data_IF_725111673314
#
_entry.id   IF_725111673314
#
_cell.length_a   1.000
_cell.length_b   1.000
_cell.length_c   1.000
_cell.angle_alpha   90.00
_cell.angle_beta   90.00
_cell.angle_gamma   90.00
#
_symmetry.space_group_name_H-M   'P 1'
#
loop_
_entity.id
_entity.type
_entity.pdbx_description
1 polymer ?
#
# COMPACT_ATOMS: atom_id res chain seq x y z
N UNK A 1 25.53 51.28 -7.76
CA UNK A 1 25.75 50.30 -8.99
C UNK A 1 24.83 51.04 -10.23
N UNK A 2 24.96 50.65 -11.47
CA UNK A 2 24.51 51.54 -12.62
C UNK A 2 23.11 51.33 -13.01
N UNK A 3 22.39 52.18 -12.70
CA UNK A 3 20.76 51.81 -13.41
C UNK A 3 20.55 50.98 -15.16
N UNK A 4 21.85 51.26 -15.41
CA UNK A 4 21.58 50.01 -16.77
C UNK A 4 21.47 48.34 -16.31
N UNK A 5 22.39 48.33 -15.54
CA UNK A 5 22.99 46.99 -14.93
C UNK A 5 21.06 46.50 -14.48
N UNK A 6 20.67 46.74 -13.89
CA UNK A 6 19.15 46.38 -13.33
C UNK A 6 18.08 46.44 -14.10
N UNK A 7 18.30 47.66 -15.78
CA UNK A 7 17.20 47.43 -16.90
C UNK A 7 17.65 46.05 -17.58
N UNK A 8 19.04 45.55 -17.84
CA UNK A 8 19.70 44.61 -18.99
C UNK A 8 19.39 43.33 -17.82
N UNK A 9 19.29 43.36 -16.68
CA UNK A 9 18.92 42.02 -15.45
C UNK A 9 17.19 42.13 -16.05
N UNK A 10 16.64 43.24 -15.78
CA UNK A 10 15.14 42.97 -15.96
C UNK A 10 14.44 42.41 -17.34
N UNK A 11 15.10 43.02 -18.48
CA UNK A 11 14.86 42.68 -19.55
C UNK A 11 15.23 40.89 -20.10
N UNK A 12 15.76 40.60 -19.18
CA UNK A 12 16.99 39.19 -19.29
C UNK A 12 15.53 38.36 -18.27
N UNK A 13 14.97 38.82 -17.33
CA UNK A 13 14.23 38.13 -16.73
C UNK A 13 12.15 38.33 -17.51
N UNK A 14 12.62 38.71 -17.65
CA UNK A 14 10.96 39.13 -19.01
C UNK A 14 11.49 38.17 -20.15
N UNK A 15 12.17 37.80 -20.78
CA UNK A 15 12.71 37.02 -21.76
C UNK A 15 12.48 35.70 -21.09
N UNK A 16 13.36 34.98 -20.17
CA UNK A 16 13.38 34.21 -19.53
C UNK A 16 11.47 33.42 -19.14
N UNK A 17 11.19 34.42 -18.64
CA UNK A 17 9.64 34.32 -17.88
C UNK A 17 8.56 34.14 -19.21
N UNK A 18 8.79 35.37 -20.32
CA UNK A 18 8.10 34.50 -21.78
C UNK A 18 8.54 33.30 -22.48
N UNK A 19 9.63 32.65 -22.29
CA UNK A 19 10.00 31.46 -22.54
C UNK A 19 9.35 30.73 -22.08
N UNK A 20 9.36 30.76 -20.52
CA UNK A 20 9.01 29.61 -19.47
C UNK A 20 7.46 29.45 -19.82
N UNK A 21 6.62 30.84 -20.27
CA UNK A 21 5.07 30.55 -20.56
C UNK A 21 5.43 29.72 -21.91
N UNK A 22 5.84 29.86 -22.76
CA UNK A 22 5.47 29.73 -24.36
C UNK A 22 5.63 28.34 -23.72
N UNK A 23 6.79 27.37 -23.28
CA UNK A 23 6.75 26.37 -22.90
C UNK A 23 6.00 25.44 -22.34
N UNK A 24 5.33 26.15 -21.04
CA UNK A 24 4.15 25.96 -20.51
C UNK A 24 2.48 25.62 -21.33
N UNK A 25 2.70 26.65 -22.50
CA UNK A 25 1.82 27.00 -23.41
C UNK A 25 1.74 25.82 -24.35
N UNK A 26 2.70 25.06 -24.59
CA UNK A 26 3.46 24.08 -25.26
C UNK A 26 2.98 22.73 -24.75
N UNK A 27 3.64 22.68 -23.60
CA UNK A 27 3.11 21.34 -22.92
C UNK A 27 1.40 21.25 -22.20
N UNK A 28 0.82 22.16 -22.51
CA UNK A 28 -0.56 21.94 -22.08
C UNK A 28 -1.53 21.60 -23.43
N UNK A 29 -0.83 21.90 -24.98
CA UNK A 29 -0.99 21.66 -25.84
C UNK A 29 -0.92 20.33 -25.89
N UNK A 30 0.30 19.49 -25.78
CA UNK A 30 0.95 18.19 -25.97
C UNK A 30 -0.43 17.27 -25.02
N UNK A 31 -0.53 17.85 -23.89
CA UNK A 31 -1.22 16.92 -23.25
C UNK A 31 -2.73 17.27 -23.44
N UNK A 32 -3.47 18.32 -23.52
CA UNK A 32 -4.49 17.84 -25.41
C UNK A 32 -4.63 17.22 -26.29
N UNK A 33 -3.40 17.19 -26.98
CA UNK A 33 -3.42 16.34 -27.78
C UNK A 33 -3.32 14.64 -27.52
N UNK A 34 -2.65 14.11 -26.51
CA UNK A 34 -3.19 12.89 -26.06
C UNK A 34 -4.18 12.48 -25.57
N UNK A 35 -4.50 11.24 -26.53
CA UNK A 35 -5.94 10.54 -26.51
C UNK A 35 -6.46 10.40 -25.31
N UNK A 36 -7.28 10.81 -24.56
CA UNK A 36 -8.39 10.75 -23.40
C UNK A 36 -8.62 9.68 -23.47
N UNK A 37 -7.32 8.58 -23.30
CA UNK A 37 -8.03 7.12 -22.40
C UNK A 37 -7.17 7.12 -21.40
N UNK A 38 -7.14 8.17 -20.48
CA UNK A 38 -6.15 8.16 -19.45
C UNK A 38 -7.10 7.00 -18.38
N UNK A 39 -6.27 5.46 -17.72
CA UNK A 39 -7.27 4.57 -16.93
C UNK A 39 -7.97 5.74 -16.37
N UNK A 40 -9.06 5.34 -15.66
CA UNK A 40 -10.07 5.87 -14.85
C UNK A 40 -9.70 4.84 -13.44
N UNK A 41 -8.36 4.76 -13.16
CA UNK A 41 -8.58 3.82 -11.92
C UNK A 41 -9.02 4.50 -10.95
N UNK A 42 -10.21 4.03 -9.63
CA UNK A 42 -10.83 4.41 -8.36
C UNK A 42 -10.77 3.16 -7.48
N UNK A 43 -10.21 3.84 -6.73
CA UNK A 43 -10.28 2.58 -5.59
C UNK A 43 -12.05 2.12 -5.19
N UNK A 44 -12.26 1.08 -4.67
CA UNK A 44 -13.53 0.30 -4.54
C UNK A 44 -14.94 1.01 -3.47
N UNK A 45 -14.47 1.59 -2.39
CA UNK A 45 -15.12 3.07 -2.10
C UNK A 45 -14.08 4.02 -1.82
N UNK A 46 -14.98 5.21 -1.03
CA UNK A 46 -14.08 6.25 -0.66
C UNK A 46 -12.80 6.01 0.27
N UNK A 47 -11.77 6.51 0.07
CA UNK A 47 -10.64 6.75 0.90
C UNK A 47 -11.27 6.73 2.57
N UNK A 48 -11.84 7.88 2.58
CA UNK A 48 -12.18 7.91 3.98
C UNK A 48 -12.71 6.64 4.80
N UNK A 49 -14.08 6.34 3.50
CA UNK A 49 -14.42 4.56 4.36
C UNK A 49 -13.40 3.94 4.64
N UNK A 50 -12.20 3.76 3.57
CA UNK A 50 -11.35 2.48 3.22
C UNK A 50 -10.68 2.64 4.89
N UNK A 51 -10.49 4.10 5.11
CA UNK A 51 -9.46 4.54 6.09
C UNK A 51 -10.50 4.50 7.89
N UNK A 52 -11.42 4.54 7.66
CA UNK A 52 -12.31 4.66 9.14
C UNK A 52 -12.73 3.23 9.80
N UNK A 53 -12.57 2.31 8.08
CA UNK A 53 -13.25 0.75 8.11
C UNK A 53 -11.79 0.07 8.84
N UNK A 54 -10.73 0.05 8.57
CA UNK A 54 -8.38 -0.10 8.77
C UNK A 54 -9.17 0.48 9.97
N UNK A 55 -9.22 1.79 10.47
CA UNK A 55 -9.38 1.85 11.93
C UNK A 55 -10.10 0.82 12.64
N UNK A 56 -11.29 0.84 12.57
CA UNK A 56 -12.33 -0.18 13.57
C UNK A 56 -11.94 -1.72 13.24
N UNK A 57 -11.03 -1.50 12.27
CA UNK A 57 -10.02 -3.09 12.40
C UNK A 57 -9.01 -3.02 13.16
N UNK A 58 -8.60 -2.27 13.35
CA UNK A 58 -7.27 -2.00 14.54
C UNK A 58 -7.97 -1.72 15.44
N UNK A 59 -9.03 -0.78 15.81
CA UNK A 59 -9.48 -1.13 17.50
C UNK A 59 -10.20 -2.01 18.05
N UNK A 60 -10.78 -2.88 17.16
CA UNK A 60 -11.44 -4.02 17.12
C UNK A 60 -10.33 -5.10 18.00
N UNK A 61 -9.53 -5.25 17.38
CA UNK A 61 -8.60 -6.29 17.84
C UNK A 61 -7.30 -5.94 18.36
N UNK A 62 -7.41 -4.51 18.88
CA UNK A 62 -6.40 -4.13 19.90
C UNK A 62 -7.16 -4.32 21.14
N UNK A 63 -8.23 -4.69 21.54
CA UNK A 63 -9.34 -4.25 22.29
C UNK A 63 -9.66 -5.84 23.06
N UNK A 64 -9.71 -6.85 21.99
CA UNK A 64 -10.00 -8.29 21.81
C UNK A 64 -8.23 -9.03 22.50
N UNK A 65 -7.12 -8.49 22.80
CA UNK A 65 -6.26 -9.49 22.57
C UNK A 65 -6.08 -10.10 24.44
N UNK A 66 -5.73 -10.82 24.52
CA UNK A 66 -5.07 -11.29 25.95
C UNK A 66 -4.26 -10.77 26.68
N UNK A 67 -4.58 -10.89 28.06
CA UNK A 67 -4.20 -10.07 29.41
C UNK A 67 -2.76 -10.94 29.83
N UNK A 68 -2.90 -11.46 29.25
CA UNK A 68 -1.51 -12.61 29.81
C UNK A 68 0.11 -12.38 29.05
N UNK A 69 -0.37 -11.63 28.13
CA UNK A 69 0.94 -11.47 27.01
C UNK A 69 0.72 -9.94 27.00
N UNK A 70 2.60 -9.67 26.72
CA UNK A 70 2.74 -7.97 27.00
C UNK A 70 2.84 -7.91 25.44
N UNK A 71 3.20 -8.54 24.49
CA UNK A 71 3.10 -8.24 23.02
C UNK A 71 2.05 -9.09 22.53
N UNK A 72 1.49 -8.48 20.96
CA UNK A 72 0.70 -9.61 19.94
C UNK A 72 0.80 -9.22 18.89
N UNK A 73 1.36 -9.73 17.64
CA UNK A 73 1.44 -9.50 16.60
C UNK A 73 0.00 -9.73 15.71
N UNK A 74 -0.52 -8.75 14.83
CA UNK A 74 -1.30 -8.86 13.49
C UNK A 74 -0.09 -8.27 12.66
N UNK A 75 -0.79 -9.08 11.29
CA UNK A 75 -0.44 -8.96 9.83
C UNK A 75 -1.29 -8.60 8.96
N UNK A 76 -1.91 -7.18 8.32
CA UNK A 76 -2.71 -6.82 7.74
C UNK A 76 -2.00 -7.18 6.48
N UNK A 77 -3.25 -7.67 5.63
CA UNK A 77 -3.08 -8.03 3.83
C UNK A 77 -3.07 -6.60 3.19
N UNK A 78 -2.01 -6.25 2.85
CA UNK A 78 -2.08 -5.20 1.75
C UNK A 78 -2.38 -5.38 0.32
N UNK A 79 -4.17 -5.18 0.33
CA UNK A 79 -4.64 -4.85 -1.04
C UNK A 79 -4.58 -3.35 -1.82
N UNK A 80 -4.97 -4.06 -2.73
CA UNK A 80 -4.98 -2.64 -4.13
C UNK A 80 -6.24 -1.52 -3.62
N UNK A 81 -7.31 -2.55 -3.74
CA UNK A 81 -8.25 -2.05 -3.71
C UNK A 81 -9.04 -1.04 -4.58
N UNK A 82 -8.03 -1.49 -5.60
CA UNK A 82 -8.40 -0.47 -7.23
C UNK A 82 -9.29 -1.05 -8.37
N UNK A 83 -10.59 -0.51 -8.79
CA UNK A 83 -11.42 -1.13 -9.85
C UNK A 83 -10.58 -0.63 -11.42
N UNK A 84 -9.98 -1.46 -11.86
CA UNK A 84 -9.83 -1.37 -12.99
C UNK A 84 -11.04 -1.34 -14.06
N UNK A 85 -11.22 -0.46 -14.99
CA UNK A 85 -12.12 -0.74 -16.17
C UNK A 85 -12.02 -1.95 -16.92
N UNK A 86 -13.06 -2.74 -17.25
CA UNK A 86 -12.69 -3.75 -18.08
C UNK A 86 -11.79 -3.67 -19.55
N UNK A 87 -11.16 -3.92 -19.94
CA UNK A 87 -10.97 -4.06 -21.54
C UNK A 87 -11.55 -5.66 -21.57
N UNK A 88 -12.18 -5.73 -22.98
CA UNK A 88 -12.83 -6.60 -23.47
C UNK A 88 -12.17 -7.69 -23.95
N UNK A 89 -10.96 -7.58 -24.03
CA UNK A 89 -10.16 -8.61 -24.79
C UNK A 89 -8.79 -9.48 -23.79
N UNK A 90 -8.50 -9.19 -22.52
CA UNK A 90 -7.46 -9.78 -21.86
C UNK A 90 -7.63 -11.38 -21.38
N UNK A 91 -6.84 -12.33 -21.80
CA UNK A 91 -6.61 -13.64 -21.71
C UNK A 91 -7.21 -14.30 -20.25
N UNK A 92 -8.03 -15.11 -19.84
CA UNK A 92 -8.73 -15.47 -18.83
C UNK A 92 -7.79 -16.00 -17.61
N UNK A 93 -6.22 -15.98 -17.83
CA UNK A 93 -5.20 -16.02 -16.83
C UNK A 93 -4.96 -15.03 -15.93
N UNK A 94 -5.52 -13.74 -16.22
CA UNK A 94 -5.57 -12.04 -16.16
C UNK A 94 -6.71 -12.29 -15.03
N UNK A 95 -7.76 -12.97 -15.08
CA UNK A 95 -8.44 -13.07 -14.48
C UNK A 95 -8.81 -12.73 -12.95
N UNK A 96 -7.29 -13.53 -12.52
CA UNK A 96 -6.74 -13.26 -10.84
C UNK A 96 -6.54 -12.09 -10.15
N UNK A 97 -5.74 -11.18 -11.24
CA UNK A 97 -5.76 -9.58 -11.00
C UNK A 97 -6.90 -9.13 -10.36
N UNK A 98 -7.88 -9.41 -10.97
CA UNK A 98 -9.16 -8.66 -10.98
C UNK A 98 -9.75 -8.52 -9.90
N UNK A 99 -9.74 -9.53 -9.09
CA UNK A 99 -10.41 -9.70 -7.41
C UNK A 99 -10.37 -8.29 -7.21
N UNK A 100 -11.31 -7.10 -6.92
CA UNK A 100 -11.16 -6.41 -6.31
C UNK A 100 -11.57 -6.63 -4.40
N UNK A 101 -10.25 -6.42 -3.69
CA UNK A 101 -11.04 -6.65 -2.45
C UNK A 101 -11.96 -5.37 -1.69
N UNK A 102 -13.00 -5.74 -1.47
CA UNK A 102 -13.89 -5.12 -0.78
C UNK A 102 -13.98 -4.32 0.52
N UNK A 103 -14.25 -3.18 0.43
CA UNK A 103 -13.59 -2.00 1.82
C UNK A 103 -14.39 -2.35 2.93
N UNK A 104 -15.64 -3.21 2.80
CA UNK A 104 -15.61 -3.60 4.37
C UNK A 104 -14.83 -5.05 4.91
N UNK A 105 -13.81 -5.38 4.17
CA UNK A 105 -13.44 -6.82 4.55
C UNK A 105 -11.73 -6.89 4.53
N UNK A 106 -11.05 -7.09 5.48
CA UNK A 106 -9.95 -7.06 5.63
C UNK A 106 -8.89 -8.59 5.58
N UNK A 107 -8.18 -9.16 5.46
CA UNK A 107 -7.32 -10.18 5.04
C UNK A 107 -6.21 -9.99 6.70
N UNK A 108 -6.29 -10.74 7.24
CA UNK A 108 -5.14 -10.71 8.69
C UNK A 108 -4.67 -12.14 8.65
N UNK A 109 -3.46 -11.72 9.68
CA UNK A 109 -2.43 -12.87 10.27
C UNK A 109 -2.59 -12.72 11.73
N UNK A 110 -3.20 -13.88 12.33
CA UNK A 110 -2.88 -13.17 13.93
C UNK A 110 -1.88 -13.94 14.90
N UNK A 111 -1.01 -13.63 15.47
CA UNK A 111 -0.48 -14.38 16.34
C UNK A 111 -0.42 -13.72 17.86
N UNK A 112 -0.35 -14.06 18.75
CA UNK A 112 -0.07 -14.31 20.07
C UNK A 112 0.43 -15.43 20.43
N UNK A 113 1.92 -15.03 21.46
CA UNK A 113 2.61 -15.88 21.92
C UNK A 113 2.15 -16.13 23.66
N UNK A 114 0.76 -15.75 23.80
CA UNK A 114 0.22 -16.36 25.29
C UNK A 114 0.67 -17.68 25.14
N UNK A 115 1.18 -18.70 24.10
CA UNK A 115 1.82 -20.07 25.09
C UNK A 115 2.33 -20.70 24.03
N UNK A 116 3.35 -22.14 23.79
CA UNK A 116 4.25 -22.49 23.15
C UNK A 116 3.56 -23.09 22.21
N UNK A 117 4.32 -22.72 20.82
CA UNK A 117 3.48 -23.05 19.27
C UNK A 117 2.49 -22.29 18.73
N UNK A 118 2.56 -21.08 19.11
CA UNK A 118 1.60 -20.21 18.22
C UNK A 118 2.06 -20.31 16.55
N UNK A 119 1.08 -21.08 15.93
CA UNK A 119 1.03 -20.44 14.51
C UNK A 119 0.20 -19.58 13.78
N UNK A 120 0.27 -19.25 12.83
CA UNK A 120 -0.35 -17.92 12.54
C UNK A 120 -1.88 -18.08 12.35
N UNK A 121 -2.57 -17.62 12.90
CA UNK A 121 -4.13 -17.86 12.86
C UNK A 121 -3.98 -17.17 11.69
N UNK A 122 -4.70 -17.82 9.88
CA UNK A 122 -5.34 -16.43 8.96
C UNK A 122 -6.50 -16.35 9.33
N UNK A 123 -6.82 -15.28 9.03
CA UNK A 123 -8.54 -14.55 9.47
C UNK A 123 -8.81 -14.42 8.07
N UNK A 124 -10.42 -13.61 7.82
CA UNK A 124 -10.62 -11.89 7.47
C UNK A 124 -11.14 -11.50 8.24
N UNK A 125 -11.39 -10.23 8.36
CA UNK A 125 -12.95 -9.18 8.91
C UNK A 125 -13.55 -8.63 7.97
N UNK A 126 -14.52 -8.80 8.79
CA UNK A 126 -16.11 -8.26 8.12
C UNK A 126 -16.55 -7.29 8.53
N UNK A 127 -16.66 -6.17 8.30
CA UNK A 127 -17.12 -5.02 9.65
C UNK A 127 -18.68 -5.09 8.65
N UNK A 128 -19.73 -5.84 9.62
CA UNK A 128 -20.76 -5.11 9.75
C UNK A 128 -21.57 -3.70 9.42
N UNK A 129 -21.98 -3.60 7.68
CA UNK A 129 -22.55 -2.69 7.43
C UNK A 129 -24.24 -2.74 8.01
N UNK A 130 -24.46 -1.87 8.74
CA UNK A 130 -26.02 -2.61 8.55
C UNK A 130 -26.96 -1.59 7.52
N UNK A 131 -27.62 -2.84 7.22
CA UNK A 131 -28.55 -2.14 5.46
C UNK A 131 -29.41 -1.18 6.20
N UNK A 132 -28.40 -0.24 5.43
CA UNK A 132 -29.13 1.50 5.68
C UNK A 132 -30.35 1.75 4.94
N UNK A 133 -31.63 1.48 5.21
CA UNK A 133 -32.99 1.30 4.89
C UNK A 133 -33.15 2.57 3.59
N UNK A 134 -32.70 2.82 2.47
CA UNK A 134 -32.78 3.62 1.62
C UNK A 134 -32.02 3.64 0.54
N UNK A 135 -31.69 2.18 -0.01
CA UNK A 135 -31.35 2.33 -1.46
C UNK A 135 -32.64 2.35 -2.50
N UNK A 136 -32.83 3.56 -2.94
CA UNK A 136 -33.71 4.27 -4.37
C UNK A 136 -33.34 3.35 -5.66
N UNK A 137 -33.77 3.07 -6.54
CA UNK A 137 -33.35 2.31 -7.40
C UNK A 137 -32.10 2.56 -8.29
N UNK A 138 -31.07 1.43 -8.20
CA UNK A 138 -29.98 1.78 -9.25
C UNK A 138 -29.89 0.36 -9.51
N UNK A 139 -30.70 -1.02 -10.32
CA UNK A 139 -30.25 -2.05 -10.44
C UNK A 139 -28.50 -2.27 -10.99
N UNK A 140 -27.83 -2.77 -10.15
CA UNK A 140 -26.24 -2.91 -10.27
C UNK A 140 -26.14 -4.55 -10.16
N UNK A 141 -26.09 -5.21 -11.69
CA UNK A 141 -25.96 -6.75 -11.26
C UNK A 141 -24.41 -7.04 -11.10
N UNK A 142 -24.03 -7.02 -9.76
CA UNK A 142 -22.73 -7.12 -9.01
C UNK A 142 -23.13 -8.82 -8.80
N UNK A 143 -22.13 -9.91 -9.72
CA UNK A 143 -21.94 -11.22 -9.88
C UNK A 143 -21.08 -11.01 -8.44
N UNK A 144 -21.67 -10.82 -7.27
CA UNK A 144 -21.27 -11.88 -5.69
C UNK A 144 -20.86 -13.52 -6.07
N UNK A 145 -20.23 -13.96 -5.25
CA UNK A 145 -19.56 -15.12 -5.15
C UNK A 145 -20.86 -15.83 -4.37
N UNK A 146 -21.10 -16.90 -4.09
CA UNK A 146 -23.09 -16.73 -3.64
C UNK A 146 -22.92 -16.41 -2.24
N UNK A 147 -23.39 -15.75 -1.56
CA UNK A 147 -23.81 -15.18 -0.53
C UNK A 147 -24.38 -16.43 0.11
N UNK A 148 -23.58 -17.39 1.05
CA UNK A 148 -24.25 -18.74 1.86
C UNK A 148 -25.37 -17.65 2.62
N UNK A 149 -26.74 -18.15 2.75
CA UNK A 149 -27.90 -18.13 3.69
C UNK A 149 -27.23 -17.89 4.64
N UNK A 150 -27.30 -16.62 5.10
CA UNK A 150 -26.45 -16.34 6.46
C UNK A 150 -27.94 -16.31 7.59
N UNK A 151 -28.01 -17.63 8.55
CA UNK A 151 -28.77 -17.88 9.67
C UNK A 151 -27.55 -16.94 11.06
N UNK A 152 -28.39 -15.66 11.94
CA UNK A 152 -27.24 -15.26 12.44
C UNK A 152 -27.25 -16.33 13.78
N UNK A 153 -27.90 -16.90 14.01
CA UNK A 153 -27.92 -17.83 15.18
C UNK A 153 -26.12 -18.66 15.84
N UNK A 154 -25.13 -18.58 14.70
CA UNK A 154 -23.69 -19.24 14.55
C UNK A 154 -22.55 -18.18 14.84
N UNK A 155 -23.10 -16.94 15.39
CA UNK A 155 -21.97 -16.20 15.80
C UNK A 155 -21.28 -16.97 17.43
N UNK A 156 -20.60 -17.08 17.46
CA UNK A 156 -19.75 -16.64 18.73
C UNK A 156 -18.44 -15.57 19.01
N UNK A 157 -19.35 -14.83 19.99
CA UNK A 157 -18.56 -13.69 20.94
C UNK A 157 -17.42 -13.67 21.30
N UNK A 158 -16.28 -12.72 20.66
CA UNK A 158 -14.64 -13.23 20.74
C UNK A 158 -14.36 -12.38 22.19
N UNK A 159 -14.02 -12.70 23.32
CA UNK A 159 -13.32 -11.98 24.58
C UNK A 159 -12.14 -12.18 24.39
N UNK A 160 -11.13 -13.30 23.78
CA UNK A 160 -10.07 -12.97 23.54
C UNK A 160 -9.38 -13.96 22.38
N UNK A 161 -8.57 -13.21 21.63
CA UNK A 161 -8.24 -13.59 20.42
C UNK A 161 -7.27 -14.51 20.49
N UNK A 162 -6.49 -14.55 21.52
CA UNK A 162 -5.66 -15.60 21.60
C UNK A 162 -6.12 -17.15 22.27
N UNK A 163 -7.18 -16.78 22.95
CA UNK A 163 -8.13 -17.97 23.05
C UNK A 163 -8.80 -18.65 21.57
N UNK A 164 -8.92 -18.34 20.70
CA UNK A 164 -9.49 -17.87 19.18
C UNK A 164 -8.38 -18.76 18.30
N UNK A 165 -7.18 -17.89 18.28
CA UNK A 165 -6.14 -19.14 17.79
C UNK A 165 -5.27 -20.20 18.72
N UNK A 166 -5.54 -20.16 20.07
CA UNK A 166 -5.27 -21.55 20.42
C UNK A 166 -6.91 -22.92 19.95
N UNK A 167 -7.63 -22.36 20.11
CA UNK A 167 -8.45 -23.04 20.37
C UNK A 167 -9.15 -23.43 18.30
N UNK A 168 -8.92 -22.71 17.61
CA UNK A 168 -9.42 -22.96 16.40
C UNK A 168 -8.98 -24.51 15.26
N UNK A 169 -9.78 -25.15 15.37
CA UNK A 169 -9.46 -26.28 14.85
C UNK A 169 -9.06 -26.44 12.99
N UNK A 170 -10.04 -24.73 12.45
CA UNK A 170 -9.42 -24.89 11.35
C UNK A 170 -8.69 -23.62 11.07
N UNK A 171 -7.65 -23.75 9.65
CA UNK A 171 -6.65 -22.84 9.63
C UNK A 171 -7.05 -21.31 9.53
N UNK A 172 -8.42 -21.23 9.25
CA UNK A 172 -8.98 -19.72 9.05
C UNK A 172 -9.91 -19.62 9.27
N UNK A 173 -10.57 -18.08 9.73
CA UNK A 173 -11.68 -17.96 10.48
C UNK A 173 -11.61 -16.48 9.90
N UNK A 174 -13.10 -16.46 9.93
CA UNK A 174 -14.12 -15.24 9.84
C UNK A 174 -14.18 -14.27 11.07
N UNK A 175 -13.88 -12.58 11.09
CA UNK A 175 -14.69 -12.06 12.13
C UNK A 175 -15.40 -11.20 11.55
N UNK A 176 -16.71 -10.93 12.61
CA UNK A 176 -17.47 -10.08 12.08
C UNK A 176 -17.36 -8.97 13.20
N UNK A 177 -16.85 -7.38 12.91
CA UNK A 177 -16.93 -6.37 13.53
C UNK A 177 -18.20 -5.48 13.36
N UNK A 178 -18.69 -5.31 14.69
CA UNK A 178 -20.37 -4.68 14.61
C UNK A 178 -19.50 -3.06 14.84
N UNK A 179 -20.51 -2.21 15.17
CA UNK A 179 -20.60 -0.84 14.79
C UNK A 179 -20.20 -0.22 16.68
N UNK A 180 -20.31 -0.83 17.26
CA UNK A 180 -19.95 -0.93 18.52
C UNK A 180 -18.37 -1.55 18.85
N UNK A 181 -17.54 -2.07 18.06
CA UNK A 181 -15.93 -2.79 18.03
C UNK A 181 -16.32 -4.06 18.49
N UNK A 182 -17.56 -4.64 18.92
CA UNK A 182 -17.35 -6.19 19.21
C UNK A 182 -16.83 -7.11 18.17
N UNK A 183 -16.10 -7.91 18.08
CA UNK A 183 -15.49 -8.88 17.64
C UNK A 183 -16.29 -10.49 18.18
N UNK A 184 -16.75 -10.67 16.84
CA UNK A 184 -17.78 -12.23 16.62
C UNK A 184 -16.59 -12.67 15.88
N UNK A 185 -16.64 -14.38 16.29
CA UNK A 185 -16.14 -15.52 14.89
C UNK A 185 -16.83 -16.41 14.57
N UNK A 186 -17.00 -16.55 13.17
CA UNK A 186 -17.61 -17.97 12.54
C UNK A 186 -16.52 -18.71 12.12
N UNK A 187 -16.82 -20.02 12.60
CA UNK A 187 -16.05 -21.56 11.48
C UNK A 187 -15.89 -20.67 9.89
N UNK A 188 -14.95 -20.46 9.54
CA UNK A 188 -15.46 -20.78 8.10
C UNK A 188 -15.05 -21.86 6.87
N UNK A 189 -16.20 -21.77 6.30
CA UNK A 189 -16.19 -23.39 5.39
C UNK A 189 -15.10 -23.07 4.11
N UNK A 190 -14.68 -22.24 4.24
CA UNK A 190 -13.55 -22.32 3.07
C UNK A 190 -12.39 -22.62 2.89
N UNK A 191 -11.95 -23.72 2.49
CA UNK A 191 -10.90 -24.69 1.98
C UNK A 191 -10.37 -23.46 1.57
N UNK A 192 -9.11 -22.51 2.44
CA UNK A 192 -8.05 -21.38 1.45
C UNK A 192 -7.28 -22.84 0.86
N UNK A 193 -7.16 -22.41 -0.54
CA UNK A 193 -6.37 -22.92 -1.78
C UNK A 193 -4.89 -22.60 -1.22
N UNK A 194 -4.31 -21.56 -0.77
CA UNK A 194 -3.11 -21.38 -0.61
C UNK A 194 -2.40 -21.79 0.29
N UNK A 195 -1.28 -22.53 -0.26
CA UNK A 195 -0.68 -23.38 1.08
C UNK A 195 0.57 -21.63 1.37
N UNK A 196 0.40 -21.50 2.69
CA UNK A 196 0.94 -20.95 3.84
C UNK A 196 2.54 -21.59 4.34
N UNK A 197 3.78 -20.41 3.96
CA UNK A 197 4.76 -20.97 4.53
C UNK A 197 5.43 -21.22 5.56
N UNK A 198 5.86 -21.63 6.64
CA UNK A 198 5.77 -22.30 7.75
C UNK A 198 6.69 -20.65 8.88
N UNK A 199 7.62 -19.81 7.79
CA UNK A 199 7.95 -18.96 8.00
C UNK A 199 8.00 -17.98 6.87
N UNK A 200 7.34 -16.95 7.13
CA UNK A 200 7.27 -15.61 6.88
C UNK A 200 8.62 -14.98 6.21
N UNK A 201 8.69 -14.46 5.11
CA UNK A 201 9.86 -13.61 4.73
C UNK A 201 9.32 -11.87 4.76
N UNK A 202 10.84 -10.77 5.52
CA UNK A 202 10.43 -9.54 5.06
C UNK A 202 10.82 -9.33 3.59
N UNK A 203 10.38 -7.96 3.13
CA UNK A 203 10.74 -7.69 1.85
C UNK A 203 12.70 -7.11 1.86
N UNK A 204 12.83 -7.02 3.12
CA UNK A 204 14.16 -6.49 3.61
C UNK A 204 15.13 -8.14 3.15
N UNK A 205 14.60 -9.21 3.32
CA UNK A 205 15.11 -9.95 3.63
C UNK A 205 15.23 -11.00 2.01
N UNK A 206 13.98 -10.62 1.10
CA UNK A 206 13.76 -10.93 -0.04
C UNK A 206 14.58 -9.94 -1.12
N UNK A 207 14.91 -8.29 -0.88
CA UNK A 207 15.78 -7.63 -1.39
C UNK A 207 16.55 -8.44 -2.38
N UNK A 208 17.79 -9.13 -1.62
CA UNK A 208 18.99 -10.01 -2.45
C UNK A 208 18.51 -10.56 -3.19
N UNK A 209 17.46 -11.44 -3.32
CA UNK A 209 16.93 -12.66 -4.10
C UNK A 209 16.57 -11.93 -5.46
N UNK A 210 16.00 -10.60 -5.72
CA UNK A 210 15.53 -9.57 -6.73
C UNK A 210 16.55 -9.60 -7.85
N UNK A 211 17.56 -10.07 -7.53
CA UNK A 211 18.72 -9.71 -8.56
C UNK A 211 19.04 -10.47 -9.98
N UNK A 212 17.88 -11.67 -9.25
CA UNK A 212 17.71 -12.93 -10.36
C UNK A 212 16.45 -11.90 -10.52
N UNK A 213 16.19 -10.88 -11.69
CA UNK A 213 15.35 -10.20 -12.56
C UNK A 213 13.31 -11.03 -12.47
N UNK A 214 12.82 -10.40 -11.16
CA UNK A 214 11.89 -10.73 -11.32
C UNK A 214 11.15 -10.39 -12.21
N UNK A 215 9.85 -11.31 -12.15
CA UNK A 215 8.93 -10.53 -13.25
C UNK A 215 8.28 -9.01 -13.67
N UNK A 216 8.07 -8.63 -14.53
CA UNK A 216 7.31 -7.61 -14.74
C UNK A 216 6.40 -7.22 -13.66
N UNK A 217 5.19 -8.02 -14.10
CA UNK A 217 4.17 -7.90 -13.61
C UNK A 217 4.28 -8.05 -11.55
N UNK A 218 5.59 -8.67 -11.41
CA UNK A 218 5.26 -8.61 -9.86
C UNK A 218 6.27 -7.33 -9.09
N UNK A 219 7.11 -6.83 -9.59
CA UNK A 219 7.37 -5.51 -9.67
C UNK A 219 6.66 -4.26 -9.68
N UNK A 220 6.06 -4.09 -10.64
CA UNK A 220 5.12 -3.08 -10.83
C UNK A 220 3.48 -3.95 -9.82
N UNK A 221 3.28 -4.93 -9.56
CA UNK A 221 2.38 -5.34 -9.03
C UNK A 221 2.42 -4.57 -7.58
N UNK A 222 3.32 -4.94 -6.75
CA UNK A 222 4.58 -4.87 -5.08
C UNK A 222 4.19 -3.07 -5.16
N UNK A 223 4.96 -2.69 -6.66
CA UNK A 223 5.14 -1.14 -6.21
C UNK A 223 3.48 -0.40 -6.20
N UNK A 224 2.73 -0.70 -7.15
CA UNK A 224 1.27 -0.18 -6.90
C UNK A 224 1.12 -0.78 -5.48
N UNK A 225 0.52 -1.76 -5.40
CA UNK A 225 0.16 -1.92 -3.49
C UNK A 225 0.98 -1.17 -2.76
N UNK A 226 1.86 -1.17 -2.53
CA UNK A 226 2.63 0.07 -1.83
C UNK A 226 2.06 1.08 -1.41
N UNK A 227 2.01 1.73 -2.88
CA UNK A 227 1.44 3.10 -3.13
C UNK A 227 0.34 3.24 -2.53
N UNK A 228 -0.39 2.34 -3.09
CA UNK A 228 -1.98 2.03 -2.75
C UNK A 228 -2.50 2.10 -1.02
N UNK A 229 -1.65 1.32 -0.50
CA UNK A 229 -1.46 1.33 0.73
C UNK A 229 -1.24 2.34 1.60
N UNK A 230 -0.78 3.41 0.71
CA UNK A 230 -0.19 4.75 2.08
C UNK A 230 -1.55 5.47 1.71
N UNK A 231 -2.10 5.66 0.43
CA UNK A 231 -3.35 6.44 0.87
C UNK A 231 -4.68 5.30 1.32
N UNK A 232 -4.79 4.51 1.54
CA UNK A 232 -5.64 3.71 2.46
C UNK A 232 -4.80 3.55 4.11
N UNK A 233 -3.89 3.96 4.54
CA UNK A 233 -3.21 3.24 5.91
C UNK A 233 -2.80 4.52 6.14
N UNK A 234 -2.15 5.46 6.12
CA UNK A 234 -1.76 6.83 6.35
C UNK A 234 -2.07 7.52 7.66
N UNK A 235 -3.16 7.85 7.39
CA UNK A 235 -4.41 8.00 8.49
C UNK A 235 -4.98 7.34 9.37
N UNK A 236 -4.05 6.14 9.32
CA UNK A 236 -4.94 4.74 10.46
C UNK A 236 -3.58 4.66 11.24
N UNK A 237 -3.68 4.07 12.50
CA UNK A 237 -3.33 3.24 13.58
C UNK A 237 -2.32 2.36 13.34
N UNK A 238 -2.66 1.51 11.91
CA UNK A 238 -1.39 0.46 11.19
C UNK A 238 -0.41 0.92 10.85
N UNK A 239 -0.25 2.30 10.32
CA UNK A 239 0.68 2.90 9.75
C UNK A 239 0.98 4.18 10.55
N UNK A 240 1.15 4.50 11.92
CA UNK A 240 1.37 5.25 12.88
C UNK A 240 2.94 5.41 13.51
N UNK A 241 3.79 4.35 13.12
CA UNK A 241 4.98 4.48 13.06
C UNK A 241 5.78 4.55 11.77
N UNK A 242 7.27 5.28 12.27
CA UNK A 242 8.21 5.25 10.54
C UNK A 242 7.48 4.09 9.95
N UNK A 243 7.44 3.86 8.78
CA UNK A 243 6.86 2.65 7.81
C UNK A 243 8.79 2.09 6.93
N UNK A 244 8.77 0.69 7.37
CA UNK A 244 10.07 0.24 6.85
C UNK A 244 9.69 -1.14 6.00
N UNK A 245 10.65 -1.17 5.27
CA UNK A 245 10.89 -3.06 4.67
C UNK A 245 10.67 -3.81 5.76
N UNK A 246 11.01 -3.81 6.56
CA UNK A 246 10.97 -4.89 7.63
C UNK A 246 9.45 -5.13 8.17
N UNK A 247 8.65 -4.43 8.10
CA UNK A 247 7.06 -4.45 8.50
C UNK A 247 6.52 -5.00 7.36
N UNK A 248 6.45 -5.20 6.07
CA UNK A 248 6.12 -5.44 5.05
C UNK A 248 6.42 -6.98 4.80
N UNK A 249 5.79 -8.32 4.69
CA UNK A 249 6.11 -9.59 5.12
C UNK A 249 5.35 -10.21 3.92
N UNK A 250 5.75 -11.52 3.37
CA UNK A 250 4.82 -12.43 2.54
C UNK A 250 5.20 -13.79 3.56
N UNK A 251 4.05 -14.32 3.61
CA UNK A 251 3.59 -15.75 4.14
C UNK A 251 3.33 -16.43 3.56
N UNK A 252 2.83 -16.17 2.15
CA UNK A 252 2.16 -17.52 0.83
C UNK A 252 2.82 -18.10 0.59
N UNK A 253 3.33 -19.00 0.43
CA UNK A 253 4.03 -19.87 -0.97
C UNK A 253 3.45 -19.68 -2.22
N UNK A 254 4.32 -19.69 -3.18
CA UNK A 254 4.44 -19.64 -4.36
C UNK A 254 5.31 -20.68 -5.00
N UNK A 255 4.53 -21.85 -5.59
CA UNK A 255 5.23 -23.03 -5.99
C UNK A 255 5.40 -22.88 -7.40
N UNK A 256 5.36 -21.69 -7.79
CA UNK A 256 5.49 -21.61 -9.73
C UNK A 256 6.53 -20.30 -9.84
N UNK A 257 7.49 -19.64 -8.97
CA UNK A 257 8.07 -18.41 -8.71
C UNK A 257 9.25 -18.82 -8.56
N UNK A 258 10.77 -18.06 -8.66
CA UNK A 258 11.55 -17.89 -8.70
C UNK A 258 12.22 -17.33 -7.26
N UNK A 259 10.88 -16.79 -6.52
CA UNK A 259 11.14 -17.08 -5.05
C UNK A 259 9.98 -17.86 -4.36
N UNK A 260 10.14 -18.61 -2.83
CA UNK A 260 9.43 -19.28 -2.46
C UNK A 260 8.32 -18.70 -2.12
N UNK A 261 7.99 -17.39 -1.90
CA UNK A 261 6.68 -16.67 -2.04
C UNK A 261 5.90 -15.99 -2.56
N UNK A 262 5.04 -15.82 -2.55
CA UNK A 262 4.15 -15.18 -3.05
C UNK A 262 4.11 -13.55 -3.16
N UNK A 263 4.71 -12.80 -4.03
CA UNK A 263 5.09 -11.12 -3.80
C UNK A 263 3.34 -10.36 -4.35
N UNK A 264 2.52 -11.18 -4.76
CA UNK A 264 0.86 -10.43 -4.81
C UNK A 264 0.43 -10.39 -3.12
N UNK A 265 0.40 -11.24 -2.28
CA UNK A 265 0.17 -10.78 -0.63
C UNK A 265 1.01 -10.36 0.02
N UNK A 266 1.73 -8.83 0.20
CA UNK A 266 2.37 -8.29 0.88
C UNK A 266 1.25 -8.07 2.28
N UNK A 267 1.93 -8.58 3.40
CA UNK A 267 1.34 -7.86 4.80
C UNK A 267 2.18 -7.12 5.76
N UNK A 268 1.41 -6.06 6.03
CA UNK A 268 1.84 -5.02 7.37
C UNK A 268 1.74 -5.58 8.66
N UNK A 269 3.23 -5.78 9.40
CA UNK A 269 3.26 -6.48 10.44
C UNK A 269 3.13 -4.91 11.39
N UNK A 270 2.43 -5.07 12.39
CA UNK A 270 1.75 -4.62 13.37
C UNK A 270 2.19 -5.06 14.83
N UNK A 271 2.93 -4.48 15.94
CA UNK A 271 2.87 -5.07 17.13
C UNK A 271 1.76 -4.44 18.40
N UNK A 272 0.69 -4.98 18.98
CA UNK A 272 0.02 -4.67 20.02
C UNK A 272 0.90 -4.60 21.26
N UNK A 273 1.51 -3.66 21.73
CA UNK A 273 1.87 -3.57 23.15
C UNK A 273 0.55 -2.84 24.35
N UNK A 274 0.52 -3.72 25.41
CA UNK A 274 -0.17 -3.32 26.87
C UNK A 274 0.54 -2.27 26.83
N UNK A 275 -0.38 -0.79 27.28
CA UNK A 275 0.46 0.47 27.91
C UNK A 275 0.90 1.53 27.41
N UNK A 276 1.31 1.45 26.31
CA UNK A 276 1.71 2.60 25.06
C UNK A 276 0.46 3.71 25.65
N UNK A 277 0.96 5.25 25.51
CA UNK A 277 -0.03 6.36 25.31
C UNK A 277 0.27 6.89 24.36
N UNK A 278 -0.31 7.96 23.96
CA UNK A 278 -0.33 8.30 22.64
C UNK A 278 0.51 8.85 22.17
N UNK A 279 1.12 8.04 20.80
CA UNK A 279 2.38 8.57 20.23
C UNK A 279 2.41 9.95 19.69
N UNK A 280 3.48 10.47 18.38
CA UNK A 280 3.90 11.65 18.14
C UNK A 280 3.35 12.25 17.26
N UNK A 281 2.98 13.54 17.36
CA UNK A 281 1.98 14.28 16.63
C UNK A 281 2.08 13.43 14.74
N UNK A 282 0.71 14.29 14.49
CA UNK A 282 0.20 13.30 13.01
C UNK A 282 0.83 13.69 11.96
N UNK A 283 1.34 14.73 11.78
CA UNK A 283 1.86 15.94 10.97
C UNK A 283 3.28 15.65 10.52
N UNK A 284 4.03 15.32 11.11
CA UNK A 284 5.37 14.59 11.01
C UNK A 284 5.60 13.00 10.50
N UNK A 285 4.42 12.76 10.27
CA UNK A 285 4.51 10.80 9.94
C UNK A 285 3.84 10.64 8.53
N UNK A 286 3.31 11.46 7.83
CA UNK A 286 2.83 11.19 6.54
C UNK A 286 4.11 11.91 5.78
N UNK A 287 5.01 12.99 5.74
CA UNK A 287 6.31 13.09 5.15
C UNK A 287 6.98 11.76 5.58
N UNK A 288 7.03 11.04 6.86
CA UNK A 288 8.42 9.99 7.02
C UNK A 288 8.03 8.86 5.91
N UNK A 289 6.68 8.53 6.39
CA UNK A 289 6.45 7.64 5.78
C UNK A 289 6.43 7.56 3.97
N UNK A 290 5.98 8.49 2.96
CA UNK A 290 6.57 9.31 1.92
C UNK A 290 8.28 8.79 1.65
N UNK A 291 8.73 9.05 2.53
CA UNK A 291 10.56 9.35 2.09
C UNK A 291 10.82 7.82 2.47
N UNK A 292 10.46 6.93 3.19
CA UNK A 292 10.05 5.77 3.53
C UNK A 292 10.09 4.88 1.92
N UNK A 293 8.40 4.86 1.39
CA UNK A 293 7.86 4.64 0.11
C UNK A 293 8.61 5.03 -0.80
N UNK A 294 9.47 6.09 -1.18
CA UNK A 294 10.67 6.30 -2.30
C UNK A 294 12.19 5.43 -1.88
N UNK A 295 11.79 5.20 -1.17
CA UNK A 295 13.58 4.33 -1.05
C UNK A 295 12.99 3.19 -1.11
N UNK A 296 11.85 2.20 -0.69
CA UNK A 296 11.54 0.74 -1.11
C UNK A 296 11.33 0.83 -2.47
N UNK A 297 10.60 1.57 -3.07
CA UNK A 297 10.36 1.53 -4.33
C UNK A 297 11.89 1.81 -5.18
N UNK A 298 12.97 2.74 -4.99
CA UNK A 298 14.56 2.47 -5.33
C UNK A 298 14.41 0.81 -4.98
N UNK A 299 14.91 0.70 -3.90
CA UNK A 299 15.41 -0.81 -3.76
C UNK A 299 14.70 -2.02 -4.56
N UNK A 300 13.47 -1.59 -4.44
CA UNK A 300 12.22 -3.16 -5.24
C UNK A 300 13.16 -3.03 -6.20
N UNK A 301 13.24 -1.41 -7.17
CA UNK A 301 13.32 -1.14 -8.85
C UNK A 301 15.12 -1.96 -8.78
N UNK A 302 16.07 -1.75 -7.75
CA UNK A 302 17.06 -2.37 -7.63
C UNK A 302 17.40 -3.53 -7.51
N UNK A 303 16.47 -4.23 -6.54
CA UNK A 303 16.75 -5.59 -6.08
C UNK A 303 18.31 -5.37 -5.05
N UNK A 304 18.25 -4.32 -4.19
CA UNK A 304 19.15 -4.23 -3.36
C UNK A 304 18.59 -2.99 -2.13
N UNK A 305 19.18 -3.86 -1.06
CA UNK A 305 18.95 -2.79 -0.15
C UNK A 305 19.57 -1.48 -0.28
N UNK A 306 19.16 -0.18 0.64
CA UNK A 306 19.87 1.18 0.62
C UNK A 306 21.33 0.78 1.49
N UNK A 307 21.07 -0.13 2.20
CA UNK A 307 22.39 -0.14 3.30
C UNK A 307 23.85 -0.78 2.58
N UNK A 308 23.14 -1.52 1.32
CA UNK A 308 24.62 -2.04 0.57
C UNK A 308 25.08 -0.69 -0.12
N UNK A 309 24.68 -0.15 -0.61
CA UNK A 309 25.09 1.38 -1.21
C UNK A 309 25.89 2.37 0.21
N UNK A 310 25.65 1.93 0.98
CA UNK A 310 26.23 3.41 2.22
C UNK A 310 27.38 2.02 2.62
N UNK A 311 29.08 3.07 2.60
CA UNK A 311 30.15 2.26 3.56
C UNK A 311 29.94 2.07 4.64
N UNK A 312 30.65 0.89 5.35
CA UNK A 312 30.48 0.99 6.65
C UNK A 312 30.47 1.85 7.79
N UNK A 313 31.53 2.70 7.14
CA UNK A 313 31.23 4.58 8.24
C UNK A 313 29.85 5.30 8.63
N UNK A 314 29.15 4.73 7.26
CA UNK A 314 28.04 5.79 6.86
C UNK A 314 26.45 5.23 7.46
N UNK A 315 26.76 3.49 7.96
CA UNK A 315 25.83 2.78 8.47
C UNK A 315 25.58 3.40 9.83
N UNK A 316 26.35 3.79 10.21
CA UNK A 316 26.20 3.74 11.79
C UNK A 316 25.76 5.06 12.14
N UNK A 317 26.03 6.44 11.09
CA UNK A 317 25.66 7.48 11.38
C UNK A 317 24.32 8.35 11.01
N UNK A 318 23.34 7.53 10.14
CA UNK A 318 22.31 7.68 9.02
C UNK A 318 21.08 6.78 9.88
N UNK A 319 21.18 7.12 11.43
CA UNK A 319 19.84 7.21 12.60
C UNK A 319 20.56 8.74 13.47
N UNK A 320 20.32 9.87 13.00
CA UNK A 320 18.95 10.40 13.57
C UNK A 320 18.70 11.18 12.73
N UNK A 321 18.46 10.94 11.29
CA UNK A 321 18.01 12.58 10.50
C UNK A 321 17.23 12.03 9.37
N UNK A 322 15.72 12.59 9.24
CA UNK A 322 15.49 12.30 7.66
C UNK A 322 16.10 12.63 6.53
N UNK A 323 17.06 13.76 6.86
CA UNK A 323 17.36 14.76 5.51
C UNK A 323 18.59 13.75 5.00
N UNK A 324 19.26 12.66 5.99
CA UNK A 324 20.00 12.10 5.31
C UNK A 324 19.62 10.82 4.35
N UNK A 325 18.57 10.57 4.35
CA UNK A 325 17.62 9.50 3.58
C UNK A 325 17.31 10.19 2.39
N UNK A 326 16.63 11.62 2.62
CA UNK A 326 16.56 12.14 1.12
C UNK A 326 17.86 12.50 0.39
N UNK A 327 18.46 13.04 0.81
CA UNK A 327 19.88 13.04 0.42
C UNK A 327 20.07 11.93 -0.57
N UNK A 328 20.37 10.72 0.07
CA UNK A 328 20.29 9.50 -0.69
C UNK A 328 19.64 9.26 -1.74
N UNK A 329 18.31 8.95 -1.83
CA UNK A 329 17.35 8.79 -2.30
C UNK A 329 17.46 9.21 -3.64
N UNK A 330 17.39 11.12 -3.40
CA UNK A 330 17.02 12.28 -4.82
C UNK A 330 19.03 11.52 -5.83
N UNK A 331 19.87 11.10 -4.96
CA UNK A 331 21.44 10.89 -5.31
C UNK A 331 21.22 9.55 -6.57
N UNK A 332 20.48 8.50 -5.77
CA UNK A 332 20.19 7.21 -6.29
C UNK A 332 19.27 7.21 -7.55
N UNK A 333 18.53 7.85 -7.11
CA UNK A 333 17.32 8.42 -8.52
C UNK A 333 17.90 8.90 -9.52
N UNK A 334 18.65 9.96 -8.92
CA UNK A 334 19.32 10.36 -10.56
C UNK A 334 20.54 9.71 -11.33
N UNK A 335 21.17 8.72 -10.68
CA UNK A 335 22.06 8.10 -10.96
C UNK A 335 21.42 6.94 -11.76
N UNK A 336 20.40 6.11 -11.57
CA UNK A 336 19.13 5.16 -11.67
C UNK A 336 18.64 5.95 -13.54
N UNK A 337 17.79 7.36 -13.27
CA UNK A 337 17.88 7.65 -14.49
C UNK A 337 18.94 7.83 -15.20
N UNK A 338 19.90 8.44 -15.61
CA UNK A 338 21.30 8.46 -15.94
C UNK A 338 21.69 7.40 -16.87
N UNK A 339 21.54 6.04 -15.78
CA UNK A 339 21.48 4.87 -16.69
C UNK A 339 20.54 4.25 -17.65
N UNK A 340 19.61 4.61 -17.30
CA UNK A 340 18.17 4.80 -18.22
C UNK A 340 17.44 3.14 -17.63
N UNK A 341 18.04 2.87 -16.00
CA UNK A 341 17.46 1.36 -15.21
C UNK A 341 16.40 2.12 -14.50
N UNK A 342 15.81 3.04 -14.82
CA UNK A 342 14.55 3.32 -13.67
C UNK A 342 13.35 3.81 -15.23
N UNK A 343 12.41 3.08 -14.89
CA UNK A 343 11.03 3.79 -16.55
C UNK A 343 10.66 4.62 -15.68
N UNK A 344 10.07 5.34 -16.99
CA UNK A 344 9.34 6.73 -16.47
C UNK A 344 8.04 6.89 -15.09
N UNK A 345 7.26 5.72 -15.58
CA UNK A 345 6.51 5.46 -14.44
C UNK A 345 7.25 5.33 -12.91
N UNK A 346 8.15 4.84 -13.17
CA UNK A 346 8.88 4.42 -11.66
C UNK A 346 9.43 5.52 -10.84
N UNK A 347 10.33 6.51 -11.82
CA UNK A 347 10.78 7.48 -11.74
C UNK A 347 10.09 8.44 -10.91
N UNK A 348 8.44 8.96 -12.33
CA UNK A 348 7.51 9.67 -11.69
C UNK A 348 7.01 9.79 -10.26
N UNK A 349 6.90 8.27 -9.96
CA UNK A 349 6.26 8.29 -8.57
C UNK A 349 7.34 7.80 -7.48
N UNK A 350 8.41 7.93 -7.58
CA UNK A 350 9.84 8.23 -6.49
C UNK A 350 9.78 9.33 -6.39
N UNK A 351 9.79 10.09 -7.27
CA UNK A 351 9.72 11.84 -7.56
C UNK A 351 9.05 12.44 -6.86
N UNK A 352 7.64 12.01 -6.86
CA UNK A 352 6.16 12.72 -6.73
C UNK A 352 6.45 12.10 -4.74
N UNK A 353 7.13 10.85 -4.44
CA UNK A 353 6.74 10.74 -2.79
C UNK A 353 8.04 11.45 -2.41
N UNK A 354 9.09 11.80 -2.83
CA UNK A 354 9.64 12.63 -2.31
C UNK A 354 9.70 14.22 -2.39
N UNK A 355 8.95 14.79 -3.04
CA UNK A 355 8.22 16.07 -3.19
C UNK A 355 7.26 16.07 -2.68
N UNK A 356 6.41 14.94 -1.96
CA UNK A 356 5.51 14.95 -1.06
C UNK A 356 5.72 14.88 0.46
N UNK A 357 7.17 14.76 0.37
CA UNK A 357 8.27 14.41 1.43
C UNK A 357 8.50 15.76 2.29
N UNK A 358 8.76 16.62 0.82
CA UNK A 358 9.23 18.29 1.58
C UNK A 358 8.47 19.37 1.62
N UNK A 359 7.52 18.71 1.10
CA UNK A 359 5.68 19.78 0.95
C UNK A 359 5.43 19.58 2.47
N UNK A 360 4.96 20.66 2.93
CA UNK A 360 4.93 20.92 5.02
C UNK A 360 3.46 20.53 4.80
N UNK A 361 2.57 21.32 3.21
CA UNK A 361 0.82 20.96 3.27
C UNK A 361 0.32 19.69 2.40
N UNK A 362 1.40 18.66 2.04
CA UNK A 362 0.77 17.57 1.66
C UNK A 362 0.07 16.52 2.82
N UNK A 363 -1.15 16.52 2.57
CA UNK A 363 -1.98 15.40 3.24
C UNK A 363 -3.09 14.82 2.41
N UNK A 364 -2.89 13.54 2.83
CA UNK A 364 -4.10 12.68 2.21
C UNK A 364 -5.51 12.94 2.60
N UNK A 365 -5.62 14.08 3.72
CA UNK A 365 -7.56 14.41 3.95
C UNK A 365 -7.28 16.06 2.43
N UNK A 366 -6.72 16.17 2.19
CA UNK A 366 -6.53 17.41 0.84
C UNK A 366 -7.44 16.11 -0.41
N UNK A 367 -8.94 16.52 -0.67
CA UNK A 367 -8.86 15.77 -2.14
C UNK A 367 -7.87 16.12 -3.11
N UNK A 368 -7.46 17.14 -3.04
CA UNK A 368 -6.93 17.78 -4.79
C UNK A 368 -5.22 17.19 -4.49
N UNK A 369 -4.94 17.46 -3.50
CA UNK A 369 -3.40 16.65 -3.45
C UNK A 369 -3.56 15.25 -3.62
N UNK A 370 -4.41 14.60 -2.89
CA UNK A 370 -5.02 13.15 -2.97
C UNK A 370 -4.71 12.47 -4.77
N UNK A 371 -5.90 13.37 -5.32
CA UNK A 371 -5.72 13.01 -6.73
C UNK A 371 -4.59 13.42 -7.48
N UNK A 372 -4.00 14.64 -7.23
CA UNK A 372 -2.82 14.64 -8.00
C UNK A 372 -1.76 13.64 -7.78
N UNK A 373 -1.82 13.06 -6.97
CA UNK A 373 -0.51 12.43 -5.99
C UNK A 373 -1.17 10.87 -6.97
N UNK A 374 -2.48 10.54 -6.92
CA UNK A 374 -2.66 9.29 -7.36
C UNK A 374 -2.43 9.42 -9.10
N UNK A 375 -2.51 11.03 -10.09
CA UNK A 375 -2.69 10.82 -11.12
C UNK A 375 -0.91 10.55 -11.48
N UNK A 376 -0.40 11.13 -10.34
CA UNK A 376 1.35 10.92 -10.88
C UNK A 376 1.88 9.64 -10.58
N UNK A 377 1.61 8.82 -9.37
CA UNK A 377 1.86 7.50 -8.85
C UNK A 377 1.23 6.23 -10.06
N UNK A 378 0.01 6.27 -9.15
CA UNK A 378 -0.62 5.04 -9.78
C UNK A 378 -0.87 4.92 -10.93
N UNK A 379 -1.48 5.93 -11.54
CA UNK A 379 -1.73 6.22 -12.74
C UNK A 379 -0.91 5.45 -13.54
N UNK A 380 0.35 6.19 -14.26
CA UNK A 380 1.70 5.89 -14.71
C UNK A 380 2.22 4.35 -14.49
N UNK A 381 1.78 4.05 -13.26
CA UNK A 381 2.47 2.98 -13.26
C UNK A 381 1.19 1.44 -13.48
N UNK A 382 0.00 1.92 -13.56
CA UNK A 382 -0.93 1.22 -13.92
C UNK A 382 -0.87 0.81 -15.29
N UNK A 383 -0.69 2.35 -16.04
CA UNK A 383 -0.58 2.54 -17.84
C UNK A 383 0.40 1.62 -18.24
N UNK A 384 1.99 2.04 -17.42
CA UNK A 384 2.79 1.19 -17.87
C UNK A 384 3.43 0.09 -18.26
N UNK A 385 2.65 -0.80 -16.64
CA UNK A 385 2.47 -2.09 -16.16
C UNK A 385 1.65 -2.64 -17.48
N UNK A 386 0.52 -2.16 -17.77
CA UNK A 386 -0.43 -2.73 -18.54
C UNK A 386 0.13 -2.91 -19.99
N UNK A 387 1.05 -1.75 -20.61
CA UNK A 387 1.60 -1.39 -21.86
C UNK A 387 2.87 -2.30 -22.04
N UNK A 388 3.25 -2.97 -20.55
CA UNK A 388 4.59 -3.65 -20.83
C UNK A 388 4.20 -5.63 -21.11
N UNK A 389 2.60 -5.75 -20.39
CA UNK A 389 2.40 -7.11 -20.17
C UNK A 389 1.19 -6.92 -21.96
N UNK A 390 0.67 -6.01 -21.95
CA UNK A 390 -0.03 -6.63 -23.42
C UNK A 390 -0.14 -5.59 -24.51
N UNK A 391 0.85 -4.83 -24.31
CA UNK A 391 0.98 -3.69 -25.74
C UNK A 391 0.30 -2.28 -25.27
N UNK A 392 0.38 -1.82 -26.74
CA UNK A 392 -0.50 -0.49 -26.53
C UNK A 392 -1.64 -0.98 -27.08
N UNK A 393 -2.59 0.00 -25.91
CA UNK A 393 -3.98 -0.14 -26.59
C UNK A 393 -4.46 0.39 -27.71
N UNK A 394 -5.12 -0.78 -27.98
CA UNK A 394 -5.72 -1.12 -29.54
C UNK A 394 -7.07 -0.40 -29.86
#
# INVERSE_FOLDING_TARGET
MKKNRVKDALDRLETCTKRIDAWATRADKLQDETPQSRLKLKFSASLGTIQENATKVHQGISRNWCDDNPVHVACLLLEQRLVRPKKTKRPLQAASLNLVAQATCFGLGLRGDCNASSQWLNSEIRIDELPSSTRTGTVRVTISVPEDDHDPANLQHVTSLCKVIRQSPHPFVVFCLNDKGCLASRPSLKKTAAEYVQQSSSLEALLPQFEAQLPIAEVYGLAITLIASIFQLNHTPWLETKWSKRDIVFARANSNMPLSVDLRYPSLVKEFHRGTGPGPTLINRTCSNLLALAIMLLEITSGSPVEQRLGYDQITNILPGDQSGLHLAEGWLKEKNSHGRLSSAFSQAILTCLQGYLDPDASFDDDQYCNAFKEKTLLPLEEEMDFLLFGPPR
#
